data_IF_901100056213
#
_entry.id   IF_901100056213
#
_cell.length_a   1.000
_cell.length_b   1.000
_cell.length_c   1.000
_cell.angle_alpha   90.00
_cell.angle_beta   90.00
_cell.angle_gamma   90.00
#
_symmetry.space_group_name_H-M   'P 1'
#
loop_
_entity.id
_entity.type
_entity.pdbx_description
1 polymer ?
#
# COMPACT_ATOMS: atom_id res chain seq x y z
N UNK A 1 0.67 1.51 -25.79
CA UNK A 1 1.74 0.62 -25.29
C UNK A 1 2.91 0.64 -24.29
N UNK A 2 2.51 -0.84 -23.22
CA UNK A 2 2.78 -0.33 -22.05
C UNK A 2 3.93 -0.66 -22.24
N UNK A 3 5.03 0.36 -21.52
CA UNK A 3 6.28 0.71 -20.53
C UNK A 3 6.39 -0.23 -19.96
N UNK A 4 7.15 -1.70 -19.87
CA UNK A 4 7.42 -2.41 -18.96
C UNK A 4 7.36 -1.77 -17.46
N UNK A 5 6.97 -2.37 -16.52
CA UNK A 5 6.72 -1.74 -15.29
C UNK A 5 8.11 -1.85 -14.79
N UNK A 6 8.86 -2.51 -14.69
CA UNK A 6 10.83 -2.67 -14.71
C UNK A 6 11.74 -1.12 -15.29
N UNK A 7 10.97 -0.80 -16.28
CA UNK A 7 11.57 0.30 -16.73
C UNK A 7 11.02 2.36 -16.31
N UNK A 8 10.12 2.00 -15.56
CA UNK A 8 9.31 3.09 -14.62
C UNK A 8 10.80 3.49 -13.55
N UNK A 9 10.66 4.90 -13.60
CA UNK A 9 11.73 4.57 -11.98
C UNK A 9 11.06 5.22 -10.82
N UNK A 10 9.43 4.97 -11.11
CA UNK A 10 8.70 4.91 -10.02
C UNK A 10 8.14 3.85 -9.48
N UNK A 11 7.93 3.19 -8.21
CA UNK A 11 7.45 1.94 -7.70
C UNK A 11 5.75 1.70 -7.75
N UNK A 12 6.06 0.31 -8.67
CA UNK A 12 4.73 0.03 -9.37
C UNK A 12 4.09 -1.22 -8.32
N UNK A 13 2.96 -1.15 -7.44
CA UNK A 13 2.77 -1.97 -7.14
C UNK A 13 1.42 -2.53 -7.95
N UNK A 14 0.92 -3.76 -8.27
CA UNK A 14 0.20 -4.64 -8.30
C UNK A 14 -0.79 -5.00 -7.29
N UNK A 15 -2.08 -4.10 -7.16
CA UNK A 15 -3.61 -4.59 -5.52
C UNK A 15 -4.42 -5.18 -5.95
N UNK A 16 -4.77 -5.79 -5.93
CA UNK A 16 -5.87 -6.23 -5.82
C UNK A 16 -7.02 -5.65 -5.23
N UNK A 17 -7.92 -5.43 -5.96
CA UNK A 17 -9.27 -4.25 -5.21
C UNK A 17 -10.15 -4.45 -4.03
N UNK A 18 -10.28 -5.49 -3.53
CA UNK A 18 -10.47 -6.47 -2.76
C UNK A 18 -10.00 -7.00 -1.71
N UNK A 19 -8.22 -7.24 -1.71
CA UNK A 19 -7.48 -8.27 -0.97
C UNK A 19 -6.98 -7.20 0.04
N UNK A 20 -7.15 -7.89 1.36
CA UNK A 20 -6.82 -7.32 2.13
C UNK A 20 -5.24 -6.87 2.66
N UNK A 21 -4.03 -8.30 2.00
CA UNK A 21 -3.09 -7.57 2.01
C UNK A 21 -2.33 -6.59 1.14
N UNK A 22 -2.95 -6.79 -0.12
CA UNK A 22 -2.92 -5.29 -1.14
C UNK A 22 -3.50 -3.93 -0.14
N UNK A 23 -4.67 -4.09 0.68
CA UNK A 23 -4.83 -2.86 1.41
C UNK A 23 -3.49 -2.48 2.27
N UNK A 24 -2.77 -3.57 3.23
CA UNK A 24 -2.02 -3.45 4.12
C UNK A 24 -0.72 -2.78 3.46
N UNK A 25 -0.13 -3.44 2.05
CA UNK A 25 0.92 -2.21 1.62
C UNK A 25 0.26 -1.07 1.05
N UNK A 26 -0.72 -1.15 0.92
CA UNK A 26 -1.21 0.90 -0.02
C UNK A 26 -1.45 1.66 0.87
N UNK A 27 -1.50 1.03 2.43
CA UNK A 27 -1.18 2.05 3.80
C UNK A 27 -0.04 2.25 4.32
N UNK A 28 0.93 1.18 4.11
CA UNK A 28 2.10 1.63 4.73
C UNK A 28 2.74 2.24 3.41
N UNK A 29 2.46 2.06 2.24
CA UNK A 29 3.39 3.14 1.35
C UNK A 29 2.75 4.83 1.65
N UNK A 30 1.90 4.98 1.67
CA UNK A 30 1.31 5.97 2.37
C UNK A 30 1.71 6.67 3.29
N UNK A 31 1.39 5.75 4.43
CA UNK A 31 2.34 6.14 5.51
C UNK A 31 3.72 6.82 5.41
N UNK A 32 4.45 5.71 4.63
CA UNK A 32 6.08 6.29 4.38
C UNK A 32 5.92 7.76 3.02
N UNK A 33 5.33 7.95 2.60
CA UNK A 33 4.83 9.09 1.62
C UNK A 33 5.61 9.00 0.13
N UNK A 34 5.93 7.49 0.22
CA UNK A 34 6.35 7.15 -1.45
C UNK A 34 6.04 7.51 -2.56
N UNK A 35 6.14 8.04 -3.44
CA UNK A 35 5.41 7.88 -4.71
C UNK A 35 5.31 6.76 -5.47
N UNK A 36 4.38 6.19 -5.52
CA UNK A 36 4.14 4.58 -5.80
C UNK A 36 2.84 5.15 -6.58
N UNK A 37 2.99 3.95 -7.97
CA UNK A 37 1.89 3.36 -8.88
C UNK A 37 1.00 2.36 -8.74
N UNK A 38 -0.55 2.64 -8.62
CA UNK A 38 -1.00 1.37 -8.50
C UNK A 38 -1.82 0.68 -9.39
N UNK A 39 -1.45 -0.42 -9.83
CA UNK A 39 -2.00 -0.97 -11.12
C UNK A 39 -2.91 -2.37 -10.31
N UNK A 40 -4.58 -1.94 -10.44
CA UNK A 40 -5.68 -2.44 -10.09
C UNK A 40 -5.42 -4.08 -11.11
N UNK A 41 -5.62 -5.33 -10.16
CA UNK A 41 -5.41 -6.24 -10.75
C UNK A 41 -6.68 -7.32 -10.55
N UNK A 42 -7.56 -7.61 -11.62
CA UNK A 42 -8.45 -8.58 -11.45
C UNK A 42 -7.98 -10.17 -11.43
N UNK A 43 -8.33 -10.84 -10.73
CA UNK A 43 -7.99 -11.77 -10.81
C UNK A 43 -8.56 -12.90 -12.09
N UNK A 44 -9.38 -12.65 -12.76
CA UNK A 44 -9.86 -13.13 -14.39
C UNK A 44 -9.02 -12.76 -15.65
N UNK A 45 -8.39 -11.49 -15.01
CA UNK A 45 -7.50 -10.79 -16.42
C UNK A 45 -6.69 -10.09 -15.67
N UNK A 46 -5.31 -10.83 -15.35
CA UNK A 46 -3.86 -10.25 -15.24
C UNK A 46 -3.61 -9.41 -16.03
N UNK A 47 -2.81 -8.72 -16.18
CA UNK A 47 -1.89 -7.92 -16.56
C UNK A 47 -0.23 -8.70 -17.44
N UNK A 48 -0.30 -8.26 -18.35
CA UNK A 48 1.19 -9.16 -19.12
C UNK A 48 1.82 -8.97 -18.43
N UNK A 49 2.41 -7.86 -17.82
CA UNK A 49 3.78 -7.40 -17.21
C UNK A 49 3.59 -8.09 -15.99
N UNK A 50 2.68 -8.64 -15.08
CA UNK A 50 2.35 -9.65 -13.94
C UNK A 50 2.95 -11.03 -14.08
N UNK A 51 2.53 -11.37 -15.33
CA UNK A 51 2.43 -12.97 -15.55
C UNK A 51 4.14 -13.09 -15.69
N UNK A 52 4.39 -11.93 -16.78
CA UNK A 52 6.15 -12.37 -17.31
C UNK A 52 6.93 -12.18 -16.00
N UNK A 53 6.58 -11.18 -14.64
CA UNK A 53 7.45 -11.06 -13.80
C UNK A 53 7.03 -12.15 -12.24
N UNK A 54 5.71 -12.29 -12.38
CA UNK A 54 5.50 -13.54 -11.40
C UNK A 54 4.81 -14.57 -11.64
N UNK A 55 5.41 -16.00 -12.03
CA UNK A 55 4.43 -17.14 -12.61
C UNK A 55 3.43 -17.70 -11.93
N UNK A 56 3.34 -17.37 -10.25
CA UNK A 56 2.29 -17.62 -9.20
C UNK A 56 1.28 -16.03 -9.56
N UNK A 57 1.20 -15.17 -9.96
CA UNK A 57 0.39 -14.18 -10.63
C UNK A 57 -0.24 -13.79 -9.00
N UNK A 58 0.43 -13.25 -7.75
CA UNK A 58 0.08 -13.55 -6.46
C UNK A 58 0.24 -12.20 -6.31
N UNK A 59 -0.91 -11.39 -5.80
CA UNK A 59 -1.48 -9.95 -5.35
C UNK A 59 -0.97 -10.01 -3.38
N UNK A 60 -0.58 -9.33 -3.05
CA UNK A 60 0.74 -7.98 -3.67
C UNK A 60 1.40 -8.47 -4.68
N UNK A 61 1.97 -7.36 -5.12
CA UNK A 61 3.16 -7.78 -5.91
C UNK A 61 4.11 -6.29 -6.33
N UNK A 62 4.98 -6.24 -5.56
CA UNK A 62 5.61 -4.50 -5.90
C UNK A 62 7.26 -5.13 -6.92
N UNK A 63 7.51 -4.11 -8.01
CA UNK A 63 8.11 -4.16 -8.56
C UNK A 63 8.82 -2.52 -8.60
N UNK A 64 10.24 -2.71 -8.10
CA UNK A 64 10.86 -1.31 -7.70
C UNK A 64 11.86 -1.70 -8.99
N UNK A 65 12.03 -0.88 -10.19
CA UNK A 65 12.44 -1.17 -11.24
C UNK A 65 12.99 -2.31 -11.77
N UNK A 66 14.48 -3.28 -11.43
CA UNK A 66 14.64 -4.53 -12.00
C UNK A 66 14.15 -5.68 -10.60
N UNK A 67 13.88 -5.43 -9.47
CA UNK A 67 13.51 -6.07 -8.02
C UNK A 67 11.83 -5.97 -8.52
N UNK A 68 11.34 -7.48 -8.45
CA UNK A 68 10.61 -7.74 -8.26
C UNK A 68 9.84 -8.72 -6.54
N UNK A 69 8.95 -8.22 -6.01
CA UNK A 69 9.00 -8.69 -4.18
C UNK A 69 7.29 -9.17 -4.74
N UNK A 70 7.02 -10.13 -4.10
CA UNK A 70 5.81 -11.31 -3.70
C UNK A 70 6.19 -10.99 -2.46
N UNK A 71 4.33 -11.56 -2.08
CA UNK A 71 3.97 -11.46 -0.39
C UNK A 71 4.83 -10.01 0.53
N UNK A 72 3.10 -10.04 0.88
CA UNK A 72 3.07 -8.68 1.72
C UNK A 72 3.85 -8.58 3.01
N UNK A 73 3.81 -9.45 3.62
CA UNK A 73 5.09 -9.26 4.46
C UNK A 73 6.79 -9.02 4.17
N UNK A 74 6.85 -9.49 3.09
CA UNK A 74 8.35 -9.04 2.57
C UNK A 74 8.61 -7.74 1.76
N UNK A 75 7.20 -7.05 1.18
CA UNK A 75 7.33 -6.02 0.81
C UNK A 75 7.48 -5.14 2.05
N UNK A 76 6.72 -5.14 2.85
CA UNK A 76 6.60 -4.53 4.40
C UNK A 76 7.78 -4.09 5.14
N UNK A 77 8.44 -5.37 5.23
CA UNK A 77 10.28 -5.41 5.30
C UNK A 77 10.98 -4.86 4.69
N UNK A 78 11.12 -4.74 3.23
CA UNK A 78 12.04 -4.01 2.70
C UNK A 78 11.48 -2.54 2.21
N UNK A 79 10.05 -2.50 2.86
CA UNK A 79 9.78 -0.52 2.83
C UNK A 79 10.26 -0.22 4.02
N UNK A 80 10.12 -0.94 5.31
CA UNK A 80 11.02 -0.10 6.62
C UNK A 80 12.26 -0.31 6.54
N UNK A 81 12.90 -1.41 5.91
CA UNK A 81 14.57 -1.01 5.34
C UNK A 81 14.79 -0.07 4.72
N UNK A 82 14.10 -0.05 3.86
CA UNK A 82 14.51 1.25 2.30
C UNK A 82 14.14 2.58 3.13
N UNK A 83 12.94 2.89 3.78
CA UNK A 83 12.72 3.92 4.00
C UNK A 83 12.98 3.73 5.67
N UNK A 84 13.98 4.24 6.40
CA UNK A 84 13.40 4.04 7.61
C UNK A 84 12.62 5.58 8.47
N UNK A 85 12.97 6.10 7.93
CA UNK A 85 11.81 7.69 8.27
C UNK A 85 10.71 7.69 7.63
N UNK A 86 9.40 7.84 8.03
CA UNK A 86 9.29 7.60 9.58
C UNK A 86 9.24 6.28 9.99
N UNK A 87 9.50 5.74 10.75
CA UNK A 87 9.59 4.50 11.62
C UNK A 87 8.06 4.01 11.66
N UNK A 88 7.72 2.88 10.72
CA UNK A 88 6.08 2.48 11.13
C UNK A 88 5.82 1.71 12.46
N UNK A 89 6.93 1.42 13.13
CA UNK A 89 6.87 1.31 14.50
C UNK A 89 6.90 2.11 15.39
N UNK A 90 6.27 3.46 15.61
CA UNK A 90 6.05 4.14 16.86
C UNK A 90 6.49 3.41 17.97
N UNK A 91 7.52 2.82 18.57
CA UNK A 91 8.12 2.89 19.44
C UNK A 91 9.14 3.83 20.15
N UNK A 92 8.83 4.62 20.07
CA UNK A 92 9.03 5.77 20.84
C UNK A 92 9.39 5.46 22.82
N UNK A 93 10.64 5.49 22.78
CA UNK A 93 11.41 5.19 24.48
C UNK A 93 10.63 6.17 24.74
N UNK A 94 9.36 6.56 25.39
CA UNK A 94 8.89 7.74 26.70
C UNK A 94 6.87 8.16 25.46
N UNK A 95 6.76 7.47 24.61
CA UNK A 95 5.35 8.10 24.23
C UNK A 95 4.20 6.93 24.52
N UNK A 96 4.15 6.68 25.79
CA UNK A 96 2.64 5.99 26.09
C UNK A 96 1.54 5.80 25.07
N UNK A 97 1.58 5.34 24.38
CA UNK A 97 0.40 4.29 23.65
C UNK A 97 0.10 3.60 24.49
N UNK A 98 -1.15 4.14 26.01
CA UNK A 98 -2.33 3.80 26.60
C UNK A 98 -3.02 2.87 25.87
N UNK A 99 -2.45 1.51 25.64
CA UNK A 99 -3.71 0.80 25.33
C UNK A 99 -4.91 1.12 25.75
N UNK A 100 -5.88 1.53 24.70
CA UNK A 100 -7.02 1.93 25.48
C UNK A 100 -7.79 1.07 26.17
N UNK A 101 -8.17 1.05 27.18
CA UNK A 101 -8.84 -0.47 28.01
C UNK A 101 -10.12 -0.86 27.20
N UNK A 102 -10.15 -2.40 26.97
CA UNK A 102 -10.61 -2.98 26.40
C UNK A 102 -12.12 -2.92 26.06
N UNK A 103 -12.75 -1.90 27.54
CA UNK A 103 -14.46 -1.68 27.50
C UNK A 103 -14.18 -0.07 27.21
N UNK A 104 -14.00 0.23 26.05
CA UNK A 104 -14.71 1.55 25.92
C UNK A 104 -15.50 1.52 24.69
N UNK A 105 -17.23 2.02 25.30
CA UNK A 105 -17.88 1.13 24.08
C UNK A 105 -18.02 2.57 23.44
N UNK A 106 -18.41 1.95 22.07
CA UNK A 106 -18.25 2.25 20.59
C UNK A 106 -19.43 3.58 20.21
N UNK A 107 -19.31 4.39 20.66
CA UNK A 107 -20.21 5.11 20.31
C UNK A 107 -19.55 7.19 20.21
N UNK A 108 -19.82 7.51 19.17
CA UNK A 108 -19.62 8.71 18.83
C UNK A 108 -17.84 8.89 17.83
N UNK A 109 -17.45 8.32 17.20
CA UNK A 109 -16.54 9.69 16.15
C UNK A 109 -17.09 9.40 14.77
N UNK A 110 -18.20 9.20 13.97
CA UNK A 110 -18.50 9.37 12.70
C UNK A 110 -19.48 10.34 12.42
N UNK A 111 -19.19 11.89 12.85
CA UNK A 111 -19.73 12.77 11.68
C UNK A 111 -18.54 14.15 12.07
N UNK A 112 -17.49 14.11 10.56
CA UNK A 112 -17.29 15.36 10.77
C UNK A 112 -15.83 15.26 9.74
N UNK A 113 -15.42 14.66 9.53
CA UNK A 113 -14.64 14.16 8.19
C UNK A 113 -15.02 13.71 6.89
N UNK A 114 -16.58 14.38 6.27
CA UNK A 114 -17.33 13.72 4.70
C UNK A 114 -17.80 15.38 4.16
N UNK A 115 -16.89 16.52 4.70
CA UNK A 115 -16.30 17.39 3.90
C UNK A 115 -16.05 18.62 3.10
N UNK A 116 -14.75 17.70 2.70
CA UNK A 116 -13.57 18.01 1.77
C UNK A 116 -13.45 17.35 0.26
N UNK A 117 -14.34 16.78 -0.06
CA UNK A 117 -14.58 15.83 -1.07
C UNK A 117 -15.52 16.24 -2.09
N UNK A 118 -15.92 17.19 -2.14
CA UNK A 118 -16.79 18.46 -3.65
C UNK A 118 -16.20 18.43 -3.91
N UNK A 119 -15.27 19.70 -3.92
CA UNK A 119 -15.05 20.71 -5.10
C UNK A 119 -13.41 20.40 -5.65
N UNK A 120 -13.42 19.52 -7.00
CA UNK A 120 -12.09 19.40 -7.74
C UNK A 120 -12.95 18.37 -9.18
N UNK A 121 -13.68 18.55 -9.51
CA UNK A 121 -14.37 18.37 -11.13
C UNK A 121 -15.19 19.27 -11.85
N UNK A 122 -14.29 19.63 -12.11
CA UNK A 122 -14.97 20.99 -13.02
C UNK A 122 -13.93 21.50 -14.04
N UNK A 123 -13.45 19.87 -15.33
CA UNK A 123 -13.99 20.60 -16.76
C UNK A 123 -13.25 19.25 -17.64
#
# INVERSE_FOLDING_TARGET
MAVAANKRSVMTLFSGPTDIYSHQVRIVLAEKGVSFEIEHVEKDNPPQDLIDLNPSQSVPTLVDRELTLWESRIIMEYLDERFPHPPLDAGLPGCAWRKPPVHAPYRKRLVHADERHRERVRF
#
